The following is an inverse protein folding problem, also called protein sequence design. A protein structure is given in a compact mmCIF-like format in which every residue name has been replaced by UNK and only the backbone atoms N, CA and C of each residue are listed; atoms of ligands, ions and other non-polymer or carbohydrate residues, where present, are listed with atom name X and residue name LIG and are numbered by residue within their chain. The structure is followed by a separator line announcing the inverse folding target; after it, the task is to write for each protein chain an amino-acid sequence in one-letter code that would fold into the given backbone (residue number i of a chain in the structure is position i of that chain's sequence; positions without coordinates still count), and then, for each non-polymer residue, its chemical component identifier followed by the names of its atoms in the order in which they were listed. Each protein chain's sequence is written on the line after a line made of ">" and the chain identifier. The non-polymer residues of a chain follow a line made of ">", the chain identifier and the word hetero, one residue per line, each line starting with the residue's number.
data_IF_482669363014
#
_entry.id   IF_482669363014
#
_cell.length_a   1.000
_cell.length_b   1.000
_cell.length_c   1.000
_cell.angle_alpha   90.00
_cell.angle_beta   90.00
_cell.angle_gamma   90.00
#
_symmetry.space_group_name_H-M   'P 1'
#
loop_
_entity.id
_entity.type
_entity.pdbx_description
1 polymer ?
#
# COMPACT_ATOMS: atom_id res chain seq x y z
N UNK A 1 13.68 -1.18 0.37
CA UNK A 1 13.77 -0.53 2.09
C UNK A 1 11.98 0.27 1.05
N UNK A 2 11.22 0.56 2.89
CA UNK A 2 10.40 1.73 2.55
C UNK A 2 9.87 2.58 2.06
N UNK A 3 9.45 3.19 1.49
CA UNK A 3 9.48 4.68 0.78
C UNK A 3 8.95 5.16 2.02
N UNK A 4 9.32 6.72 2.17
CA UNK A 4 8.42 7.78 3.25
C UNK A 4 7.26 7.54 2.56
N UNK A 5 6.43 7.89 4.11
CA UNK A 5 4.89 8.12 3.94
C UNK A 5 4.56 8.96 2.44
N UNK A 6 5.17 10.05 2.49
CA UNK A 6 4.59 11.13 1.30
C UNK A 6 5.25 11.15 -0.08
N UNK A 7 5.58 9.63 0.02
CA UNK A 7 6.09 9.25 -1.74
C UNK A 7 4.72 9.01 -2.43
N UNK A 8 4.57 9.52 -3.36
CA UNK A 8 3.65 9.26 -4.75
C UNK A 8 3.01 8.34 -5.01
N UNK A 9 4.16 6.98 -4.80
CA UNK A 9 3.86 5.43 -5.02
C UNK A 9 2.81 5.01 -3.69
N UNK A 10 2.39 5.76 -2.81
CA UNK A 10 1.80 5.26 -1.95
C UNK A 10 0.21 5.61 -2.24
N UNK A 11 -0.28 6.56 -3.04
CA UNK A 11 -1.11 7.35 -3.56
C UNK A 11 -1.47 6.10 -4.90
N UNK A 12 -0.22 6.19 -5.83
CA UNK A 12 -0.72 5.32 -7.20
C UNK A 12 -1.24 3.80 -6.34
N UNK A 13 -0.32 3.29 -4.77
CA UNK A 13 -1.01 2.15 -4.34
C UNK A 13 -2.14 2.11 -4.07
N UNK A 14 -2.98 2.75 -3.35
CA UNK A 14 -4.22 3.06 -2.68
C UNK A 14 -5.35 3.37 -3.78
N UNK A 15 -4.81 3.97 -4.98
CA UNK A 15 -5.84 4.22 -6.44
C UNK A 15 -5.82 3.22 -7.25
N UNK A 16 -4.25 2.98 -7.21
CA UNK A 16 -4.52 1.91 -8.89
C UNK A 16 -5.65 0.29 -8.02
N UNK A 17 -5.98 -0.09 -9.24
CA UNK A 17 -7.00 -1.41 -8.87
C UNK A 17 -6.31 -2.53 -9.71
N UNK A 18 -5.08 -2.73 -9.91
CA UNK A 18 -4.33 -3.27 -10.83
C UNK A 18 -3.81 -4.16 -9.85
N UNK A 19 -3.73 -5.62 -9.90
CA UNK A 19 -3.36 -7.02 -9.19
C UNK A 19 -1.88 -7.15 -8.92
N UNK A 20 -1.65 -7.09 -7.85
CA UNK A 20 -0.39 -6.89 -7.17
C UNK A 20 0.02 -8.65 -7.01
N UNK A 21 1.62 -8.97 -7.54
CA UNK A 21 1.83 -10.49 -7.21
C UNK A 21 2.27 -10.60 -5.74
N UNK A 22 1.27 -10.19 -4.74
CA UNK A 22 1.75 -10.22 -3.36
C UNK A 22 1.86 -11.69 -3.19
N UNK A 23 2.92 -12.10 -1.69
CA UNK A 23 2.65 -13.66 -1.42
C UNK A 23 2.02 -13.54 0.20
N UNK A 24 2.26 -12.06 0.62
CA UNK A 24 1.72 -12.63 2.39
C UNK A 24 0.04 -12.20 2.18
N UNK A 25 -0.59 -12.82 3.01
CA UNK A 25 -2.04 -12.92 2.55
C UNK A 25 -2.55 -11.79 3.12
N UNK A 26 -1.75 -11.27 4.59
CA UNK A 26 -1.79 -9.45 5.53
C UNK A 26 -1.83 -9.11 4.11
N UNK A 27 -0.57 -8.71 3.71
CA UNK A 27 -0.52 -8.11 2.06
C UNK A 27 -1.64 -7.80 1.19
N UNK A 28 -2.24 -8.84 0.89
CA UNK A 28 -3.56 -8.69 0.17
C UNK A 28 -4.43 -7.93 0.72
N UNK A 29 -4.60 -8.50 2.20
CA UNK A 29 -6.01 -8.42 2.53
C UNK A 29 -5.94 -6.64 3.07
N UNK A 30 -4.83 -6.36 3.51
CA UNK A 30 -4.90 -4.95 4.15
C UNK A 30 -4.17 -4.11 2.27
N UNK A 31 -4.21 -4.14 1.15
CA UNK A 31 -4.09 -3.66 -0.20
C UNK A 31 -5.97 -3.22 -0.11
N UNK A 32 -6.17 -4.61 -0.26
CA UNK A 32 -7.78 -4.91 -0.52
C UNK A 32 -8.83 -3.57 0.33
N UNK A 33 -8.50 -3.49 1.83
CA UNK A 33 -9.22 -2.86 2.70
C UNK A 33 -8.59 -1.26 2.35
N UNK A 34 -7.63 -1.00 2.11
CA UNK A 34 -7.53 0.67 1.56
C UNK A 34 -7.98 0.36 0.08
N UNK A 35 -7.85 -0.28 -0.62
CA UNK A 35 -8.70 0.40 -2.33
C UNK A 35 -10.05 0.20 -1.71
N UNK A 36 -10.72 -0.29 -0.87
CA UNK A 36 -11.95 -0.07 -0.88
C UNK A 36 -12.52 1.01 -0.14
N UNK A 37 -11.66 1.69 1.00
CA UNK A 37 -11.48 2.76 1.47
C UNK A 37 -11.69 4.09 0.86
N UNK A 38 -11.23 4.16 -0.69
CA UNK A 38 -10.65 4.58 -1.45
C UNK A 38 -11.72 4.95 -2.72
N UNK A 39 -12.19 3.93 -2.93
CA UNK A 39 -13.34 3.40 -4.08
C UNK A 39 -14.54 3.79 -4.05
N UNK A 40 -15.34 3.41 -2.78
CA UNK A 40 -16.39 3.76 -2.13
C UNK A 40 -17.06 5.95 -2.27
N UNK A 41 -15.47 6.55 -1.93
CA UNK A 41 -15.69 7.84 -2.51
C UNK A 41 -14.61 8.59 -2.50
N UNK A 42 -13.52 8.83 -3.13
CA UNK A 42 -12.58 8.76 -3.38
C UNK A 42 -12.53 10.82 -3.06
N UNK A 43 -11.71 11.07 -1.71
CA UNK A 43 -11.32 12.17 -1.66
C UNK A 43 -10.25 12.58 -0.83
N UNK A 44 -9.81 13.60 -0.93
CA UNK A 44 -8.36 13.44 -0.31
C UNK A 44 -8.17 13.31 1.06
N UNK A 45 -9.02 13.32 2.00
CA UNK A 45 -8.88 12.60 3.57
C UNK A 45 -8.83 10.95 3.54
N UNK A 46 -9.89 10.80 2.80
CA UNK A 46 -9.77 8.74 2.63
C UNK A 46 -8.40 8.73 2.17
N UNK A 47 -8.04 9.04 1.20
CA UNK A 47 -7.16 8.82 0.15
C UNK A 47 -5.55 8.76 1.33
N UNK A 48 -5.21 9.89 2.23
CA UNK A 48 -4.36 10.29 3.22
C UNK A 48 -4.80 9.51 4.64
N UNK A 49 -6.07 8.58 4.78
CA UNK A 49 -6.19 7.57 5.57
C UNK A 49 -5.78 6.44 4.59
N UNK A 50 -5.60 6.42 3.79
CA UNK A 50 -5.68 4.34 3.39
C UNK A 50 -3.87 4.79 3.10
N UNK A 51 -3.27 6.00 3.03
CA UNK A 51 -1.37 5.95 2.86
C UNK A 51 -1.32 5.78 4.58
N UNK A 52 -2.24 6.22 5.31
CA UNK A 52 -1.54 5.79 6.59
C UNK A 52 -1.92 4.87 7.16
N UNK A 53 -2.77 4.30 7.14
CA UNK A 53 -3.23 2.67 6.84
C UNK A 53 -2.08 1.94 6.99
N UNK A 54 -1.83 1.67 5.28
CA UNK A 54 -0.83 0.92 4.46
C UNK A 54 0.54 1.18 4.65
N UNK A 55 0.94 2.21 5.40
CA UNK A 55 2.31 2.64 5.48
C UNK A 55 2.58 2.13 6.87
N UNK A 56 1.45 2.31 7.63
CA UNK A 56 1.71 1.88 9.31
C UNK A 56 1.58 0.36 9.07
N UNK A 57 1.08 -0.55 8.51
CA UNK A 57 0.94 -1.85 8.46
C UNK A 57 2.38 -2.28 7.91
N UNK A 58 2.76 -2.06 6.65
CA UNK A 58 3.89 -2.47 6.03
C UNK A 58 5.49 -1.87 6.87
N UNK A 59 5.66 -0.65 7.34
CA UNK A 59 6.47 -0.54 8.41
C UNK A 59 6.64 -1.50 9.72
N UNK A 60 4.98 -1.76 10.18
CA UNK A 60 5.29 -2.23 11.71
C UNK A 60 5.30 -3.88 11.32
N UNK A 61 5.84 -4.00 9.94
CA UNK A 61 5.89 -5.96 9.54
C UNK A 61 6.78 -5.66 8.43
N UNK A 62 7.47 -4.80 8.61
CA UNK A 62 8.73 -4.65 7.47
C UNK A 62 9.26 -6.18 6.86
N UNK A 63 10.06 -6.86 8.22
CA UNK A 63 10.34 -8.24 8.24
C UNK A 63 10.13 -9.44 7.64
N UNK A 64 8.70 -9.05 7.72
CA UNK A 64 7.58 -10.43 7.41
C UNK A 64 6.84 -10.20 6.30
N UNK A 65 6.66 -8.76 5.42
CA UNK A 65 6.33 -8.59 4.24
C UNK A 65 7.27 -8.01 3.46
N UNK A 66 8.61 -8.40 3.57
CA UNK A 66 10.01 -7.53 2.68
C UNK A 66 10.14 -7.57 1.12
N UNK A 67 9.70 -8.96 1.04
CA UNK A 67 9.26 -9.63 -0.26
C UNK A 67 8.05 -8.67 -1.19
N UNK A 68 6.97 -8.74 -0.19
CA UNK A 68 5.92 -7.61 -1.33
C UNK A 68 6.43 -6.11 -0.91
N UNK A 69 6.84 -5.62 -0.35
CA UNK A 69 8.06 -4.08 -0.20
C UNK A 69 8.55 -4.05 -1.35
N UNK A 70 9.51 -4.99 -1.73
CA UNK A 70 10.00 -5.15 -3.10
C UNK A 70 9.30 -5.53 -4.04
N UNK A 71 8.25 -6.24 -3.85
CA UNK A 71 7.40 -6.41 -5.49
C UNK A 71 6.54 -5.03 -5.56
N UNK A 72 5.78 -3.81 -4.39
CA UNK A 72 5.12 -2.78 -4.64
C UNK A 72 6.34 -1.86 -4.76
N UNK A 73 7.43 -1.89 -4.55
CA UNK A 73 8.35 -0.96 -4.55
C UNK A 73 9.44 -0.36 -5.20
N UNK A 74 9.88 -1.66 -5.43
CA UNK A 74 10.96 -2.34 -6.08
C UNK A 74 11.55 -2.13 -7.41
N UNK A 75 10.50 -1.34 -8.33
CA UNK A 75 10.70 -1.10 -9.77
C UNK A 75 11.17 0.37 -9.79
N UNK A 76 12.22 0.34 -9.88
CA UNK A 76 13.26 1.75 -9.76
C UNK A 76 14.53 1.26 -9.77
N UNK A 77 15.42 0.83 -10.75
CA UNK A 77 16.59 1.04 -10.85
C UNK A 77 17.24 1.87 -11.70
#
# INVERSE_FOLDING_TARGET
>A
MLPPKDDPRWMSLVVNQDELPLQALASKMIITRVRHLVGGNPSSEKMGEAVTIAYEFFKKNEHAVSEDIKCIFGRGS
#
